data_IF_947433396868
#
_entry.id   IF_947433396868
#
_cell.length_a   1.000
_cell.length_b   1.000
_cell.length_c   1.000
_cell.angle_alpha   90.00
_cell.angle_beta   90.00
_cell.angle_gamma   90.00
#
_symmetry.space_group_name_H-M   'P 1'
#
loop_
_entity.id
_entity.type
_entity.pdbx_description
1 polymer ?
#
# COMPACT_ATOMS: atom_id res chain seq x y z
N UNK A 1 -13.70 0.64 22.59
CA UNK A 1 -14.66 2.20 22.50
C UNK A 1 -13.71 1.94 20.98
N UNK A 2 -14.86 2.34 19.42
CA UNK A 2 -13.93 2.87 18.31
C UNK A 2 -13.64 3.90 18.40
N UNK A 3 -12.65 4.67 17.56
CA UNK A 3 -12.44 6.17 18.05
C UNK A 3 -13.48 7.10 17.47
N UNK A 4 -14.09 8.50 18.12
CA UNK A 4 -15.47 9.17 17.36
C UNK A 4 -14.79 9.69 16.26
N UNK A 5 -15.58 9.63 15.05
CA UNK A 5 -15.75 9.93 13.87
C UNK A 5 -15.32 8.95 13.30
N UNK A 6 -14.83 7.60 13.64
CA UNK A 6 -14.32 6.51 12.87
C UNK A 6 -15.50 6.69 11.19
N UNK A 7 -16.58 6.12 11.67
CA UNK A 7 -17.79 6.18 10.40
C UNK A 7 -17.35 7.71 8.86
N UNK A 8 -16.76 8.50 9.79
CA UNK A 8 -16.52 9.61 8.60
C UNK A 8 -15.16 9.92 8.27
N UNK A 9 -14.26 8.62 8.58
CA UNK A 9 -12.90 8.34 8.06
C UNK A 9 -12.48 7.57 6.44
N UNK A 10 -12.05 8.85 5.89
CA UNK A 10 -11.64 7.90 4.28
C UNK A 10 -9.84 8.02 4.02
N UNK A 11 -9.36 6.62 4.06
CA UNK A 11 -8.00 6.77 3.40
C UNK A 11 -7.83 6.14 2.20
N UNK A 12 -6.93 6.98 1.70
CA UNK A 12 -6.19 6.46 0.22
C UNK A 12 -4.81 6.13 0.56
N UNK A 13 -4.59 5.08 0.08
CA UNK A 13 -3.24 3.77 -0.41
C UNK A 13 -3.18 4.13 -1.46
N UNK A 14 -1.80 4.82 -1.63
CA UNK A 14 -1.54 5.17 -3.25
C UNK A 14 -0.17 4.06 -3.26
N UNK A 15 -0.08 3.01 -4.29
CA UNK A 15 0.96 1.90 -4.00
C UNK A 15 1.24 2.03 -5.38
N UNK A 16 2.72 2.76 -5.40
CA UNK A 16 3.51 3.07 -6.08
C UNK A 16 4.28 1.80 -6.59
N UNK A 17 4.66 1.78 -7.82
CA UNK A 17 5.46 0.72 -8.72
C UNK A 17 7.46 1.25 -8.12
N UNK A 18 8.21 1.68 -8.71
CA UNK A 18 9.36 1.40 -9.07
C UNK A 18 10.22 2.48 -8.48
N UNK A 19 9.24 3.39 -7.88
CA UNK A 19 10.34 4.64 -6.93
C UNK A 19 10.96 4.50 -6.26
N UNK A 20 12.17 4.95 -6.17
CA UNK A 20 13.14 4.59 -5.15
C UNK A 20 13.17 6.02 -4.35
N UNK A 21 13.56 5.47 -2.96
CA UNK A 21 13.93 6.82 -2.20
C UNK A 21 14.73 7.86 -2.33
N UNK A 22 15.81 7.30 -2.21
CA UNK A 22 16.88 8.04 -2.78
C UNK A 22 17.28 9.16 -4.18
N UNK A 23 15.76 8.93 -5.06
CA UNK A 23 15.75 9.83 -6.08
C UNK A 23 15.03 10.74 -6.03
N UNK A 24 14.31 10.98 -4.31
CA UNK A 24 13.06 11.90 -4.40
C UNK A 24 13.57 13.38 -3.59
N UNK A 25 13.31 14.07 -3.85
CA UNK A 25 13.69 15.48 -4.28
C UNK A 25 13.67 15.92 -2.55
N UNK A 26 12.45 15.78 -2.15
CA UNK A 26 11.91 15.66 -0.56
C UNK A 26 12.89 15.06 0.16
N UNK A 27 13.37 13.84 -0.09
CA UNK A 27 14.35 12.87 1.03
C UNK A 27 15.73 13.54 1.01
N UNK A 28 16.34 14.64 -0.37
CA UNK A 28 17.64 14.83 -0.12
C UNK A 28 18.68 14.70 -1.05
N UNK A 29 17.43 13.96 -2.28
CA UNK A 29 17.97 13.84 -3.81
C UNK A 29 18.57 15.44 -4.86
N UNK A 30 19.47 15.60 -4.96
CA UNK A 30 19.84 16.75 -5.97
C UNK A 30 18.68 17.47 -6.76
N UNK A 31 18.21 16.77 -7.64
CA UNK A 31 16.47 17.13 -8.27
C UNK A 31 15.82 17.21 -7.86
N UNK A 32 15.00 18.70 -7.71
CA UNK A 32 13.82 18.41 -7.10
C UNK A 32 12.73 17.61 -8.61
N UNK A 33 12.82 16.37 -7.73
CA UNK A 33 11.77 15.56 -8.50
C UNK A 33 10.31 15.45 -7.76
N UNK A 34 10.03 16.08 -6.53
CA UNK A 34 8.50 16.14 -5.59
C UNK A 34 8.45 17.52 -5.66
N UNK A 35 8.37 18.48 -6.52
CA UNK A 35 7.90 19.88 -6.59
C UNK A 35 6.53 19.95 -5.96
N UNK A 36 5.45 19.43 -6.76
CA UNK A 36 4.16 19.82 -5.87
C UNK A 36 4.44 18.99 -4.21
N UNK A 37 4.60 18.14 -3.98
CA UNK A 37 4.58 17.31 -2.73
C UNK A 37 5.15 18.20 -1.58
N UNK A 38 6.21 18.63 -1.84
CA UNK A 38 6.63 19.86 -0.92
C UNK A 38 6.35 20.94 -0.50
N UNK A 39 4.87 21.34 -1.47
CA UNK A 39 4.34 22.39 -0.90
C UNK A 39 2.92 21.84 -0.11
N UNK A 40 2.88 20.70 0.31
CA UNK A 40 1.37 20.37 1.03
C UNK A 40 2.26 20.35 2.30
N UNK A 41 1.01 20.58 2.88
CA UNK A 41 0.70 20.70 4.35
C UNK A 41 0.48 19.55 5.24
N UNK A 42 1.36 19.57 6.34
CA UNK A 42 0.98 18.29 6.77
C UNK A 42 1.55 17.14 6.33
N UNK A 43 2.51 17.15 5.34
CA UNK A 43 3.63 16.46 5.27
C UNK A 43 3.91 15.62 5.86
N UNK A 44 4.50 14.23 6.03
CA UNK A 44 5.22 13.75 6.56
C UNK A 44 6.09 12.83 5.79
N UNK A 45 7.29 12.80 5.44
CA UNK A 45 7.99 12.22 4.41
C UNK A 45 9.46 10.92 5.33
N UNK A 46 9.32 10.02 4.57
CA UNK A 46 9.90 8.78 5.15
C UNK A 46 10.62 7.62 4.66
N UNK A 47 12.20 7.50 5.03
CA UNK A 47 12.37 6.79 4.02
C UNK A 47 12.32 5.53 4.80
N UNK A 48 11.90 4.20 3.35
CA UNK A 48 11.74 3.15 3.42
C UNK A 48 12.07 2.31 2.57
N UNK A 49 12.20 0.94 2.74
CA UNK A 49 13.06 -0.01 2.46
C UNK A 49 11.74 -1.25 2.04
N UNK A 50 12.14 -1.74 0.74
CA UNK A 50 10.60 -2.43 0.45
C UNK A 50 11.00 -4.03 0.76
N UNK A 51 9.81 -4.67 1.15
CA UNK A 51 9.91 -6.00 1.89
C UNK A 51 10.67 -7.64 0.72
N UNK A 52 10.69 -6.67 -0.77
CA UNK A 52 10.93 -7.66 -2.13
C UNK A 52 11.22 -6.77 -3.01
N UNK A 53 11.79 -7.01 -4.05
CA UNK A 53 12.33 -6.31 -5.23
C UNK A 53 10.87 -6.67 -6.47
N UNK A 54 9.74 -8.03 -6.24
CA UNK A 54 9.47 -7.99 -6.94
C UNK A 54 8.01 -7.59 -6.84
N UNK A 55 7.20 -6.27 -7.64
CA UNK A 55 6.00 -6.34 -7.74
C UNK A 55 4.83 -7.34 -6.49
N UNK A 56 5.03 -8.73 -7.32
CA UNK A 56 4.10 -9.34 -6.78
C UNK A 56 4.61 -9.80 -5.33
N UNK A 57 5.48 -9.87 -4.87
CA UNK A 57 5.77 -10.52 -3.89
C UNK A 57 6.20 -8.91 -2.83
N UNK A 58 6.19 -8.33 -2.94
CA UNK A 58 6.23 -7.17 -2.31
C UNK A 58 4.94 -6.61 -2.02
N UNK A 59 3.96 -6.99 -2.89
CA UNK A 59 2.34 -6.71 -2.83
C UNK A 59 2.12 -7.86 -1.35
N UNK A 60 2.32 -8.85 -1.65
CA UNK A 60 2.39 -9.89 -0.52
C UNK A 60 2.59 -9.61 1.20
N UNK A 61 3.89 -9.03 1.28
CA UNK A 61 4.55 -8.64 2.36
C UNK A 61 3.59 -7.44 3.22
N UNK A 62 3.77 -6.53 2.37
CA UNK A 62 2.57 -5.37 2.54
C UNK A 62 1.96 -5.33 3.10
N UNK A 63 1.03 -5.87 2.70
CA UNK A 63 -0.79 -5.67 4.00
C UNK A 63 -0.78 -6.76 4.42
N UNK A 64 0.12 -7.71 5.10
CA UNK A 64 0.38 -8.67 6.79
C UNK A 64 1.03 -7.81 7.53
N UNK A 65 0.93 -8.30 8.74
CA UNK A 65 2.32 -7.79 9.55
C UNK A 65 3.30 -8.37 9.63
N UNK A 66 4.45 -7.83 9.75
CA UNK A 66 5.89 -8.33 10.18
C UNK A 66 5.70 -9.90 10.67
N UNK A 67 6.25 -11.05 9.63
CA UNK A 67 6.60 -12.29 9.65
C UNK A 67 5.16 -13.14 9.12
N UNK A 68 4.06 -12.08 8.93
CA UNK A 68 3.32 -12.89 7.95
C UNK A 68 3.02 -13.55 6.71
N UNK A 69 4.49 -13.71 6.26
CA UNK A 69 4.61 -14.38 5.56
C UNK A 69 5.75 -15.42 6.06
N UNK A 70 5.72 -16.28 4.98
CA UNK A 70 6.96 -17.54 4.93
C UNK A 70 8.04 -17.37 4.63
N UNK A 71 9.32 -17.26 4.79
CA UNK A 71 10.28 -16.97 4.03
C UNK A 71 11.27 -18.37 3.19
N UNK A 72 10.22 -18.15 1.72
CA UNK A 72 10.11 -19.22 0.48
C UNK A 72 9.72 -18.15 -0.65
N UNK A 73 10.63 -18.95 -1.46
CA UNK A 73 10.20 -18.06 -2.60
C UNK A 73 8.79 -17.47 -3.21
N UNK A 74 7.81 -18.18 -2.58
CA UNK A 74 6.35 -17.28 -2.55
C UNK A 74 5.96 -16.68 -1.65
N UNK A 75 6.64 -16.10 -1.01
CA UNK A 75 5.89 -15.21 0.47
C UNK A 75 4.69 -15.77 1.08
N UNK A 76 4.79 -17.44 0.99
CA UNK A 76 3.32 -17.84 0.90
C UNK A 76 2.83 -16.27 2.16
N UNK A 77 1.41 -16.41 2.46
CA UNK A 77 0.85 -16.00 3.29
C UNK A 77 0.12 -16.79 4.95
N UNK A 78 0.45 -16.36 6.08
CA UNK A 78 0.26 -17.12 6.77
C UNK A 78 -0.94 -16.40 7.88
N UNK A 79 -1.83 -15.40 7.01
CA UNK A 79 -2.53 -14.68 7.57
C UNK A 79 -3.51 -13.63 6.68
N UNK A 80 -4.51 -13.33 6.98
CA UNK A 80 -5.41 -12.45 6.22
C UNK A 80 -4.57 -11.25 6.33
N UNK A 81 -4.90 -10.40 4.48
CA UNK A 81 -4.24 -9.32 4.90
C UNK A 81 -5.35 -8.09 5.22
N UNK A 82 -4.38 -6.62 5.14
CA UNK A 82 -5.62 -6.07 6.25
C UNK A 82 -7.10 -5.53 6.00
N UNK A 83 -6.87 -5.54 4.10
CA UNK A 83 -8.13 -5.59 3.48
C UNK A 83 -9.53 -6.30 4.16
N UNK A 84 -9.29 -7.81 3.83
CA UNK A 84 -9.61 -8.56 4.44
C UNK A 84 -10.40 -8.72 5.77
N UNK A 85 -9.17 -8.08 6.87
CA UNK A 85 -9.54 -7.42 8.27
C UNK A 85 -10.52 -6.30 8.17
N UNK A 86 -10.28 -5.35 7.33
CA UNK A 86 -10.99 -4.37 7.51
C UNK A 86 -12.73 -4.31 7.01
N UNK A 87 -12.89 -5.27 5.88
CA UNK A 87 -14.21 -5.87 5.85
C UNK A 87 -14.52 -6.44 6.68
N UNK A 88 -14.16 -7.04 7.07
CA UNK A 88 -14.64 -7.91 8.58
C UNK A 88 -15.31 -7.07 9.79
N UNK A 89 -14.59 -5.83 9.59
CA UNK A 89 -14.86 -4.83 10.64
C UNK A 89 -15.70 -4.02 9.87
N UNK A 90 -16.38 -4.05 9.39
CA UNK A 90 -17.71 -3.23 8.69
C UNK A 90 -17.10 -2.00 7.94
N UNK A 91 -15.72 -2.21 7.00
CA UNK A 91 -15.32 -0.82 6.57
C UNK A 91 -15.78 -1.25 4.62
N UNK A 92 -15.55 -0.24 3.96
CA UNK A 92 -15.64 -0.64 2.41
C UNK A 92 -14.69 -0.36 2.02
N UNK A 93 -13.99 -0.99 0.85
CA UNK A 93 -12.26 -0.73 0.09
C UNK A 93 -12.89 -0.43 -1.10
N UNK A 94 -12.51 0.27 -2.49
CA UNK A 94 -12.42 0.53 -3.08
C UNK A 94 -10.80 0.35 -4.08
N UNK A 95 -10.98 -0.80 -5.09
CA UNK A 95 -9.77 -0.57 -5.81
C UNK A 95 -9.16 -0.20 -7.05
N UNK A 96 -8.61 1.06 -7.19
CA UNK A 96 -8.37 1.45 -8.49
C UNK A 96 -6.95 1.03 -9.28
N UNK A 97 -6.85 0.20 -10.37
CA UNK A 97 -5.49 -0.21 -10.77
C UNK A 97 -5.25 0.18 -12.32
N UNK A 98 -4.01 0.81 -12.57
CA UNK A 98 -3.91 1.08 -14.09
C UNK A 98 -2.55 -0.27 -14.36
N UNK A 99 -2.82 -1.32 -13.20
CA UNK A 99 -1.52 -2.40 -13.53
C UNK A 99 -2.13 -3.39 -13.26
N UNK A 100 -1.73 -4.57 -14.71
CA UNK A 100 -2.28 -5.51 -14.85
C UNK A 100 -1.84 -7.28 -13.62
N UNK A 101 -1.58 -6.71 -12.01
CA UNK A 101 -1.28 -7.70 -11.43
C UNK A 101 -2.73 -8.35 -11.12
N UNK A 102 -3.99 -9.13 -11.77
CA UNK A 102 -4.82 -9.12 -11.45
C UNK A 102 -5.44 -10.13 -10.62
N UNK A 103 -4.28 -11.10 -10.55
CA UNK A 103 -4.21 -11.88 -9.06
C UNK A 103 -4.47 -11.42 -7.75
N UNK A 104 -3.43 -10.28 -8.01
CA UNK A 104 -3.43 -9.46 -6.53
C UNK A 104 -4.88 -8.76 -6.12
N UNK A 105 -5.25 -8.67 -6.89
CA UNK A 105 -6.55 -7.79 -6.96
C UNK A 105 -7.80 -9.00 -6.61
N UNK A 106 -7.59 -10.11 -6.94
CA UNK A 106 -8.77 -10.81 -6.55
C UNK A 106 -8.90 -11.40 -5.53
N UNK A 107 -7.48 -11.60 -4.40
CA UNK A 107 -6.97 -11.87 -3.56
C UNK A 107 -7.07 -10.38 -2.27
N UNK A 108 -7.76 -9.03 -2.88
CA UNK A 108 -7.02 -8.52 -1.63
C UNK A 108 -8.84 -8.13 -1.30
N UNK A 109 -9.84 -8.80 -1.72
CA UNK A 109 -11.45 -8.76 -1.11
C UNK A 109 -11.59 -7.66 -1.00
N UNK A 110 -11.98 -7.11 -2.02
CA UNK A 110 -12.22 -5.42 -2.13
C UNK A 110 -13.89 -5.88 -2.38
N UNK A 111 -14.48 -3.98 -2.31
CA UNK A 111 -15.79 -4.79 -2.78
C UNK A 111 -16.17 -3.86 -4.07
N UNK A 112 -15.44 -3.51 -4.72
CA UNK A 112 -15.29 -2.76 -6.15
C UNK A 112 -13.68 -2.46 -6.59
N UNK A 113 -13.69 -3.40 -7.81
CA UNK A 113 -12.25 -3.13 -8.60
C UNK A 113 -12.82 -2.57 -10.21
N UNK A 114 -12.15 -1.62 -10.33
CA UNK A 114 -11.77 -0.66 -11.63
C UNK A 114 -10.68 -1.02 -12.21
N UNK A 115 -10.35 -1.26 -13.43
CA UNK A 115 -9.35 -1.42 -14.22
C UNK A 115 -9.38 -0.57 -15.61
N UNK A 116 -8.16 0.50 -15.81
CA UNK A 116 -8.32 1.41 -16.48
C UNK A 116 -6.83 1.51 -16.97
#
# INVERSE_FOLDING_TARGET
>A
MAPPGIDDTYVVFVICETTRWDHMGMLGYNRDTTPKLSKEKNLVAFRGESCDTATKLSLRCMFVREGGTMDNPGRTLKEQNIFAVMKKLGFTSELFAMQSEVWFYDNADVNNFSFR
#
